data_IF_091451611301
#
_entry.id   IF_091451611301
#
_cell.length_a   1.000
_cell.length_b   1.000
_cell.length_c   1.000
_cell.angle_alpha   90.00
_cell.angle_beta   90.00
_cell.angle_gamma   90.00
#
_symmetry.space_group_name_H-M   'P 1'
#
loop_
_entity.id
_entity.type
_entity.pdbx_description
1 polymer ?
#
# COMPACT_ATOMS: atom_id res chain seq x y z
N UNK A 1 -15.03 12.44 5.51
CA UNK A 1 -15.36 11.29 4.55
C UNK A 1 -15.42 9.83 5.15
N UNK A 2 -16.47 9.74 4.76
CA UNK A 2 -16.77 8.25 5.34
C UNK A 2 -15.82 6.77 4.95
N UNK A 3 -14.21 6.91 5.56
CA UNK A 3 -13.88 5.94 5.28
C UNK A 3 -14.09 4.76 5.52
N UNK A 4 -14.28 3.65 4.79
CA UNK A 4 -14.57 2.12 5.24
C UNK A 4 -13.47 1.75 5.93
N UNK A 5 -14.11 0.76 6.83
CA UNK A 5 -12.76 0.56 8.44
C UNK A 5 -11.52 -0.37 7.23
N UNK A 6 -10.59 -0.46 7.41
CA UNK A 6 -9.70 -1.46 6.59
C UNK A 6 -9.90 -2.53 6.64
N UNK A 7 -10.72 -3.30 8.15
CA UNK A 7 -11.20 -4.77 8.36
C UNK A 7 -12.03 -4.84 7.54
N UNK A 8 -13.30 -3.89 6.73
CA UNK A 8 -14.18 -4.11 5.85
C UNK A 8 -13.74 -4.05 4.52
N UNK A 9 -12.89 -3.85 4.16
CA UNK A 9 -11.85 -3.62 2.90
C UNK A 9 -11.54 -5.16 2.48
N UNK A 10 -10.48 -5.29 3.61
CA UNK A 10 -9.94 -6.68 3.57
C UNK A 10 -10.88 -8.35 3.46
N UNK A 11 -12.05 -8.13 3.55
CA UNK A 11 -13.02 -8.93 3.58
C UNK A 11 -12.57 -9.74 2.40
N UNK A 12 -12.54 -9.15 1.27
CA UNK A 12 -12.11 -9.45 -0.39
C UNK A 12 -10.70 -9.86 -0.86
N UNK A 13 -10.25 -9.82 0.27
CA UNK A 13 -8.21 -9.10 -0.27
C UNK A 13 -7.91 -10.14 -1.20
N UNK A 14 -8.11 -11.48 -1.31
CA UNK A 14 -7.40 -12.08 -2.15
C UNK A 14 -8.07 -12.14 -3.25
N UNK A 15 -9.52 -11.76 -3.80
CA UNK A 15 -10.13 -11.74 -4.83
C UNK A 15 -9.72 -10.43 -5.45
N UNK A 16 -9.80 -9.42 -4.62
CA UNK A 16 -8.53 -8.14 -4.59
C UNK A 16 -7.75 -7.71 -5.76
N UNK A 17 -6.78 -8.84 -4.87
CA UNK A 17 -5.29 -8.70 -5.52
C UNK A 17 -5.53 -9.95 -6.57
N UNK A 18 -5.73 -10.85 -7.13
CA UNK A 18 -6.26 -11.31 -7.62
C UNK A 18 -6.51 -10.87 -9.08
N UNK A 19 -7.73 -9.50 -8.85
CA UNK A 19 -8.13 -9.26 -10.08
C UNK A 19 -6.78 -7.60 -10.99
N UNK A 20 -6.43 -7.19 -9.64
CA UNK A 20 -5.41 -5.88 -10.26
C UNK A 20 -4.06 -6.93 -10.12
N UNK A 21 -3.05 -7.06 -9.64
CA UNK A 21 -1.78 -7.80 -9.23
C UNK A 21 -1.38 -9.03 -10.26
N UNK A 22 -1.06 -8.45 -10.82
CA UNK A 22 -0.17 -9.20 -12.42
C UNK A 22 0.72 -10.51 -11.33
N UNK A 23 0.98 -11.64 -12.15
CA UNK A 23 2.12 -12.50 -12.01
C UNK A 23 3.10 -12.05 -11.22
N UNK A 24 3.80 -11.26 -12.38
CA UNK A 24 4.88 -10.47 -12.30
C UNK A 24 5.35 -9.59 -10.71
N UNK A 25 3.95 -9.31 -10.30
CA UNK A 25 3.41 -8.47 -9.02
C UNK A 25 3.61 -6.79 -9.34
N UNK A 26 3.25 -6.75 -10.86
CA UNK A 26 2.77 -5.04 -11.02
C UNK A 26 1.04 -5.28 -10.96
N UNK A 27 0.91 -3.88 -10.72
CA UNK A 27 -0.83 -3.46 -11.12
C UNK A 27 -0.90 -3.92 -12.45
N UNK A 28 -1.82 -4.12 -12.91
CA UNK A 28 -2.79 -4.27 -14.13
C UNK A 28 -3.53 -2.81 -14.01
N UNK A 29 -4.02 -2.12 -13.50
CA UNK A 29 -4.47 -0.77 -13.39
C UNK A 29 -4.52 -0.22 -11.69
N UNK A 30 -4.44 0.73 -11.39
CA UNK A 30 -4.92 1.32 -10.04
C UNK A 30 -5.91 1.50 -9.93
N UNK A 31 -6.37 0.83 -8.67
CA UNK A 31 -8.56 0.56 -8.95
C UNK A 31 -8.98 1.74 -8.00
N UNK A 32 -10.27 2.14 -9.04
CA UNK A 32 -10.94 3.47 -9.29
C UNK A 32 -11.60 3.05 -7.55
N UNK A 33 -12.15 2.12 -7.17
CA UNK A 33 -13.19 2.14 -5.94
C UNK A 33 -11.62 2.19 -4.62
N UNK A 34 -12.73 2.65 -3.83
CA UNK A 34 -11.49 3.27 -2.83
C UNK A 34 -11.46 1.60 -1.85
N UNK A 35 -12.57 0.54 -1.86
CA UNK A 35 -12.47 -0.55 -0.94
C UNK A 35 -11.36 -1.47 -1.64
N UNK A 36 -11.45 -1.66 -3.05
CA UNK A 36 -10.28 -2.31 -3.51
C UNK A 36 -9.04 -1.50 -3.35
N UNK A 37 -8.89 -0.44 -3.86
CA UNK A 37 -7.40 0.53 -2.94
C UNK A 37 -6.84 0.61 -1.93
N UNK A 38 -7.75 0.80 -1.20
CA UNK A 38 -7.06 0.01 0.39
C UNK A 38 -6.78 -1.19 0.51
N UNK A 39 -7.32 -2.10 -0.13
CA UNK A 39 -6.71 -3.56 -0.28
C UNK A 39 -5.43 -3.37 -0.92
N UNK A 40 -5.02 -2.66 -2.23
CA UNK A 40 -3.83 -2.86 -2.74
C UNK A 40 -2.69 -1.76 -2.26
N UNK A 41 -3.30 -0.58 -1.49
CA UNK A 41 -2.35 -0.14 -1.00
C UNK A 41 -1.81 -1.14 0.62
N UNK A 42 -2.62 -1.25 1.16
CA UNK A 42 -2.44 -2.53 2.23
C UNK A 42 -1.28 -3.59 2.07
N UNK A 43 -1.34 -3.71 0.60
CA UNK A 43 -0.17 -4.47 0.11
C UNK A 43 0.88 -4.10 -0.11
N UNK A 44 1.01 -2.95 -0.63
CA UNK A 44 2.29 -1.82 -0.94
C UNK A 44 2.90 -1.48 0.32
N UNK A 45 2.26 -1.32 1.33
CA UNK A 45 2.59 -1.00 2.70
C UNK A 45 3.32 -1.77 3.29
N UNK A 46 2.98 -2.90 3.30
CA UNK A 46 4.04 -4.26 3.57
C UNK A 46 5.37 -3.99 3.03
N UNK A 47 5.76 -3.16 2.15
CA UNK A 47 7.06 -3.27 1.57
C UNK A 47 7.89 -2.30 2.77
N UNK A 48 7.41 -1.36 3.56
CA UNK A 48 7.75 -0.43 4.05
C UNK A 48 7.65 -0.66 5.58
N UNK A 49 9.60 -0.43 6.39
CA UNK A 49 9.43 -1.31 7.69
C UNK A 49 9.22 -0.48 8.91
N UNK A 50 8.72 -0.80 9.94
CA UNK A 50 8.01 0.22 10.98
C UNK A 50 9.08 0.46 11.70
N UNK A 51 9.08 1.66 11.73
CA UNK A 51 10.33 2.53 12.18
C UNK A 51 11.33 3.13 11.38
N UNK A 52 11.07 2.78 10.22
CA UNK A 52 11.90 2.72 9.11
C UNK A 52 11.84 4.40 8.82
N UNK A 53 12.45 5.27 8.32
CA UNK A 53 12.39 6.51 7.38
C UNK A 53 12.96 6.55 6.16
N UNK A 54 12.10 6.89 5.46
CA UNK A 54 12.68 6.69 3.35
C UNK A 54 12.71 8.04 3.31
N UNK A 55 13.44 8.75 2.16
CA UNK A 55 13.53 9.44 1.71
C UNK A 55 12.75 9.41 0.08
N UNK A 56 11.97 10.29 -0.15
CA UNK A 56 11.47 10.34 -1.77
C UNK A 56 12.09 9.40 -2.57
N UNK A 57 13.22 9.55 -2.65
CA UNK A 57 14.07 8.67 -4.31
C UNK A 57 13.65 7.14 -4.01
N UNK A 58 13.86 6.78 -2.40
CA UNK A 58 13.60 5.37 -1.85
C UNK A 58 12.34 5.20 -1.63
N UNK A 59 11.22 5.64 -1.63
CA UNK A 59 9.77 5.37 -1.67
C UNK A 59 9.44 5.22 -3.30
N UNK A 60 9.85 5.71 -4.11
CA UNK A 60 9.44 5.84 -5.56
C UNK A 60 10.30 4.87 -6.18
N UNK A 61 11.44 4.44 -5.56
CA UNK A 61 12.15 3.31 -6.12
C UNK A 61 11.25 1.62 -5.74
N UNK A 62 10.92 2.00 -4.52
CA UNK A 62 9.85 0.30 -3.99
C UNK A 62 8.44 0.76 -4.71
N UNK A 63 7.74 1.71 -5.01
CA UNK A 63 6.55 1.91 -5.66
C UNK A 63 6.76 1.50 -7.24
N UNK A 64 8.06 2.22 -8.13
CA UNK A 64 8.21 1.26 -9.61
C UNK A 64 8.20 -0.27 -9.84
N UNK A 65 8.09 -0.79 -8.59
CA UNK A 65 8.17 -2.57 -8.80
C UNK A 65 6.40 -2.85 -9.39
N UNK A 66 5.97 -1.54 -8.74
CA UNK A 66 4.42 -1.64 -8.21
C UNK A 66 3.63 -1.24 -10.02
N UNK A 67 4.15 -0.28 -10.15
CA UNK A 67 3.24 0.83 -11.28
C UNK A 67 4.39 1.97 -11.77
N UNK A 68 4.39 2.47 -12.76
CA UNK A 68 4.51 3.73 -13.28
C UNK A 68 4.04 4.66 -12.84
N UNK A 69 2.90 4.75 -12.80
CA UNK A 69 2.26 6.23 -12.08
C UNK A 69 2.62 6.22 -10.61
N UNK A 70 4.35 6.09 -9.86
CA UNK A 70 4.83 6.14 -8.70
C UNK A 70 4.06 7.56 -8.14
N UNK A 71 3.70 8.55 -8.65
CA UNK A 71 3.50 9.89 -7.94
C UNK A 71 1.98 9.40 -7.42
N UNK A 72 0.81 8.51 -8.17
CA UNK A 72 -0.29 8.43 -7.83
C UNK A 72 -0.19 7.56 -6.73
N UNK A 73 0.75 6.69 -6.41
CA UNK A 73 0.54 5.26 -5.52
C UNK A 73 1.08 6.25 -4.30
N UNK A 74 2.21 6.84 -4.38
CA UNK A 74 2.38 7.55 -3.36
C UNK A 74 1.66 8.89 -2.72
N UNK A 75 0.65 9.08 -3.23
CA UNK A 75 0.03 10.25 -2.53
C UNK A 75 -1.03 9.31 -2.42
N UNK A 76 -1.72 8.13 -2.99
CA UNK A 76 -3.44 7.68 -2.50
C UNK A 76 -2.36 6.94 -0.91
N UNK A 77 -1.23 6.25 -0.73
CA UNK A 77 -0.24 5.99 0.40
C UNK A 77 -0.39 6.88 1.50
N UNK A 78 -0.54 8.14 1.43
CA UNK A 78 -0.49 9.31 2.46
C UNK A 78 -1.99 9.69 2.43
N UNK A 79 -2.25 9.83 1.57
CA UNK A 79 -3.81 9.98 1.62
C UNK A 79 -4.90 9.60 2.16
N UNK A 80 -4.72 8.12 2.16
CA UNK A 80 -5.25 6.67 2.74
C UNK A 80 -4.61 6.31 4.54
N UNK A 81 -3.36 7.47 4.51
CA UNK A 81 -2.60 6.76 6.13
C UNK A 81 -1.57 5.81 5.88
N UNK A 82 -1.34 5.14 5.41
CA UNK A 82 -0.84 4.25 4.77
C UNK A 82 0.62 4.41 5.41
N UNK A 83 1.06 5.96 4.82
CA UNK A 83 2.41 6.63 5.10
C UNK A 83 1.94 7.88 5.43
N UNK A 84 3.31 8.23 6.42
CA UNK A 84 2.65 9.22 6.98
C UNK A 84 4.42 10.45 6.30
N UNK A 85 3.98 11.98 5.82
CA UNK A 85 5.11 12.63 4.95
C UNK A 85 5.70 13.34 6.05
N UNK A 86 6.73 14.14 6.21
CA UNK A 86 7.25 15.28 7.06
C UNK A 86 8.33 15.64 6.64
N UNK A 87 8.84 16.51 6.08
CA UNK A 87 10.55 17.29 5.91
C UNK A 87 11.27 16.73 5.03
N UNK A 88 10.12 16.05 3.64
CA UNK A 88 10.75 15.56 2.57
C UNK A 88 11.17 14.46 2.84
N UNK A 89 10.65 13.20 4.41
CA UNK A 89 10.88 12.09 4.77
C UNK A 89 9.40 11.45 4.78
N UNK A 90 9.57 10.22 4.42
CA UNK A 90 8.51 9.58 4.95
C UNK A 90 8.26 7.77 5.60
N UNK A 91 7.35 7.63 6.53
CA UNK A 91 7.24 6.58 7.08
C UNK A 91 6.12 5.82 7.41
N UNK A 92 6.43 4.41 7.68
CA UNK A 92 4.74 3.56 7.92
C UNK A 92 4.12 3.90 9.11
N UNK A 93 2.83 4.65 8.66
CA UNK A 93 1.96 4.39 10.10
C UNK A 93 0.37 4.07 9.76
N UNK A 94 0.56 2.96 9.12
CA UNK A 94 -0.85 2.16 8.57
C UNK A 94 -0.82 1.41 8.09
N UNK A 95 -1.85 0.47 7.85
CA UNK A 95 -1.85 -0.95 7.23
C UNK A 95 -2.18 -2.14 8.26
N UNK A 96 -2.22 -3.30 8.01
CA UNK A 96 -2.19 -4.40 8.69
C UNK A 96 -0.32 -4.66 9.16
N UNK A 97 -0.05 -5.13 10.48
CA UNK A 97 1.23 -5.59 10.47
C UNK A 97 0.79 -7.00 10.53
N UNK A 98 1.34 -7.77 9.50
CA UNK A 98 1.54 -9.09 9.15
C UNK A 98 2.53 -9.65 10.14
N UNK A 99 1.78 -10.42 11.52
CA UNK A 99 2.90 -11.26 12.10
C UNK A 99 3.24 -12.29 10.92
N UNK A 100 4.84 -12.41 10.90
CA UNK A 100 4.97 -13.75 10.21
C UNK A 100 4.35 -14.55 11.15
N UNK A 101 3.35 -15.54 10.22
CA UNK A 101 3.36 -16.52 11.10
C UNK A 101 4.22 -17.40 12.03
N UNK A 102 4.07 -17.51 13.51
CA UNK A 102 5.40 -18.05 14.12
C UNK A 102 5.76 -19.62 13.53
N UNK A 103 6.37 -19.50 13.05
CA UNK A 103 7.27 -20.98 12.05
C UNK A 103 7.38 -21.93 13.64
N UNK A 104 6.20 -22.86 13.80
CA UNK A 104 6.27 -24.10 14.14
C UNK A 104 7.23 -24.62 14.05
#
# INVERSE_FOLDING_TARGET
MDRPALDNALTDREAVLRAFVLPDGRLSAIPTRIRKRLVVLNEMAQAFEIGQTYDEAQVNNSLRAWHDDVAALRRYLVEEGFLERRDGRYWRAGGTIEHPAATS
#
